data_IF_546826062825
#
_entry.id   IF_546826062825
#
_cell.length_a   1.000
_cell.length_b   1.000
_cell.length_c   1.000
_cell.angle_alpha   90.00
_cell.angle_beta   90.00
_cell.angle_gamma   90.00
#
_symmetry.space_group_name_H-M   'P 1'
#
loop_
_entity.id
_entity.type
_entity.pdbx_description
1 polymer ?
#
# COMPACT_ATOMS: atom_id res chain seq x y z
N UNK A 1 -13.00 -6.41 7.74
CA UNK A 1 -13.03 -5.88 5.70
C UNK A 1 -13.28 -7.08 5.27
N UNK A 2 -14.32 -6.80 4.03
CA UNK A 2 -14.67 -7.98 3.47
C UNK A 2 -13.41 -8.25 2.57
N UNK A 3 -12.22 -9.30 2.54
CA UNK A 3 -10.75 -9.66 1.96
C UNK A 3 -11.18 -9.61 0.51
N UNK A 4 -12.10 -10.95 0.23
CA UNK A 4 -12.21 -11.58 -0.82
C UNK A 4 -13.28 -10.14 -1.85
N UNK A 5 -14.22 -9.76 -1.45
CA UNK A 5 -14.31 -8.26 -2.28
C UNK A 5 -13.06 -8.00 -2.76
N UNK A 6 -12.23 -7.08 -1.44
CA UNK A 6 -10.97 -6.21 -1.90
C UNK A 6 -9.99 -6.90 -3.02
N UNK A 7 -10.25 -7.83 -2.98
CA UNK A 7 -9.14 -9.06 -3.94
C UNK A 7 -9.52 -9.38 -5.01
N UNK A 8 -10.68 -9.86 -5.37
CA UNK A 8 -12.00 -9.43 -6.57
C UNK A 8 -11.60 -7.78 -6.76
N UNK A 9 -11.86 -7.40 -6.71
CA UNK A 9 -11.92 -5.62 -7.47
C UNK A 9 -10.43 -5.64 -7.69
N UNK A 10 -9.02 -5.82 -6.92
CA UNK A 10 -8.03 -5.07 -7.02
C UNK A 10 -7.75 -6.24 -8.25
N UNK A 11 -7.73 -7.43 -8.63
CA UNK A 11 -7.79 -8.80 -9.58
C UNK A 11 -8.16 -7.80 -10.91
N UNK A 12 -9.50 -6.98 -10.86
CA UNK A 12 -10.04 -6.94 -12.39
C UNK A 12 -9.53 -5.01 -12.54
N UNK A 13 -8.89 -4.89 -11.86
CA UNK A 13 -8.35 -3.32 -11.72
C UNK A 13 -6.73 -3.30 -12.08
N UNK A 14 -6.10 -4.70 -11.71
CA UNK A 14 -4.28 -4.85 -12.30
C UNK A 14 -3.77 -4.26 -13.41
N UNK A 15 -4.52 -5.10 -14.50
CA UNK A 15 -4.21 -4.17 -15.68
C UNK A 15 -4.00 -3.06 -16.17
N UNK A 16 -5.18 -1.97 -15.48
CA UNK A 16 -5.16 -0.48 -15.32
C UNK A 16 -4.27 -0.12 -14.51
N UNK A 17 -4.00 -0.71 -13.37
CA UNK A 17 -3.73 -0.04 -12.23
C UNK A 17 -2.17 0.62 -12.56
N UNK A 18 -1.41 0.01 -13.44
CA UNK A 18 0.14 0.47 -13.15
C UNK A 18 -0.05 1.96 -14.34
N UNK A 19 -0.83 2.01 -15.21
CA UNK A 19 -1.46 3.28 -16.44
C UNK A 19 -1.76 4.52 -15.19
N UNK A 20 -2.39 4.21 -14.29
CA UNK A 20 -3.66 4.90 -13.88
C UNK A 20 -3.11 5.51 -12.66
N UNK A 21 -2.07 4.65 -12.01
CA UNK A 21 -1.95 5.27 -10.13
C UNK A 21 -0.81 6.20 -10.08
N UNK A 22 -0.86 7.08 -10.95
CA UNK A 22 0.08 8.30 -10.96
C UNK A 22 0.46 8.90 -9.35
N UNK A 23 -0.50 8.80 -8.40
CA UNK A 23 -0.32 9.22 -6.94
C UNK A 23 0.43 7.94 -6.43
N UNK A 24 -0.19 6.94 -6.46
CA UNK A 24 0.68 5.57 -6.03
C UNK A 24 2.12 5.28 -6.49
N UNK A 25 2.50 5.76 -7.76
CA UNK A 25 3.79 6.07 -8.47
C UNK A 25 4.61 6.77 -7.33
N UNK A 26 3.80 8.09 -7.43
CA UNK A 26 4.69 9.41 -6.54
C UNK A 26 5.46 8.73 -5.38
N UNK A 27 3.76 8.31 -4.20
CA UNK A 27 4.21 7.45 -3.33
C UNK A 27 5.45 6.41 -3.13
N UNK A 28 5.50 6.00 -3.88
CA UNK A 28 6.49 4.37 -4.32
C UNK A 28 8.01 5.24 -4.41
N UNK A 29 8.23 6.44 -5.18
CA UNK A 29 9.27 6.56 -5.80
C UNK A 29 9.81 7.70 -4.30
N UNK A 30 9.08 8.23 -3.78
CA UNK A 30 9.13 9.38 -2.52
C UNK A 30 9.09 8.35 -1.40
N UNK A 31 9.20 7.20 -1.08
CA UNK A 31 8.95 6.53 0.22
C UNK A 31 10.02 5.93 -0.33
N UNK A 32 10.99 5.06 -1.72
CA UNK A 32 11.77 4.70 -1.89
C UNK A 32 13.46 5.61 -1.72
N UNK A 33 13.58 6.89 -2.05
CA UNK A 33 14.27 8.29 -1.59
C UNK A 33 14.15 7.81 -0.26
N UNK A 34 13.22 7.99 0.90
CA UNK A 34 13.07 7.89 1.99
C UNK A 34 14.24 6.86 2.63
N UNK A 35 13.56 5.81 2.28
CA UNK A 35 14.32 4.65 2.84
C UNK A 35 16.22 4.33 2.51
N UNK A 36 16.19 5.02 1.09
CA UNK A 36 17.50 5.25 0.92
C UNK A 36 18.01 6.47 1.49
N UNK A 37 17.43 7.36 2.07
CA UNK A 37 18.54 8.40 2.78
C UNK A 37 18.33 7.91 4.48
N UNK A 38 17.36 7.61 4.88
CA UNK A 38 17.20 7.22 6.33
C UNK A 38 17.31 5.56 6.63
N UNK A 39 17.29 4.73 6.29
CA UNK A 39 18.16 3.57 6.53
C UNK A 39 19.46 2.99 5.66
N UNK A 40 20.27 2.50 6.37
CA UNK A 40 21.43 2.35 5.75
C UNK A 40 21.45 0.79 5.46
N UNK A 41 22.46 0.37 4.20
CA UNK A 41 22.72 -0.51 2.96
C UNK A 41 22.55 -1.76 4.19
N UNK A 42 23.37 -2.06 5.77
CA UNK A 42 22.70 -3.02 6.20
C UNK A 42 21.54 -3.24 6.50
N UNK A 43 20.61 -2.47 6.82
CA UNK A 43 19.09 -2.57 6.99
C UNK A 43 18.59 -2.86 6.11
N UNK A 44 18.84 -2.62 4.58
CA UNK A 44 17.93 -3.58 3.19
C UNK A 44 18.94 -4.48 2.73
N UNK A 45 18.91 -5.54 3.99
CA UNK A 45 19.52 -7.22 2.97
C UNK A 45 18.38 -8.07 3.08
N UNK A 46 17.78 -8.39 3.90
CA UNK A 46 16.91 -9.00 4.07
C UNK A 46 15.62 -8.09 4.25
N UNK A 47 14.84 -8.25 2.84
CA UNK A 47 13.44 -7.51 2.46
C UNK A 47 12.17 -8.19 2.50
N UNK A 48 11.08 -7.89 3.62
CA UNK A 48 9.46 -8.26 3.01
C UNK A 48 9.03 -7.31 2.76
N UNK A 49 8.03 -6.90 1.39
CA UNK A 49 7.56 -6.33 1.20
C UNK A 49 5.98 -6.72 1.01
N UNK A 50 5.13 -6.21 1.72
CA UNK A 50 3.96 -6.36 1.93
C UNK A 50 2.82 -5.39 0.86
N UNK A 51 1.91 -6.02 -0.02
CA UNK A 51 1.04 -5.86 -0.49
C UNK A 51 1.69 -5.29 -1.63
N UNK A 52 2.32 -6.03 -2.63
CA UNK A 52 3.35 -5.63 -3.60
C UNK A 52 2.64 -5.19 -5.08
N UNK A 53 1.49 -5.65 -5.07
CA UNK A 53 0.26 -5.05 -6.36
C UNK A 53 1.73 -5.75 -7.59
N UNK A 54 1.44 -4.68 -8.41
CA UNK A 54 2.60 -5.12 -9.87
C UNK A 54 3.65 -4.41 -9.75
N UNK A 55 4.47 -4.13 -8.17
CA UNK A 55 5.70 -4.36 -8.31
C UNK A 55 5.99 -3.09 -8.30
N UNK A 56 5.45 -1.95 -8.66
CA UNK A 56 5.62 -0.45 -8.52
C UNK A 56 6.44 -0.28 -7.53
N UNK A 57 6.65 -0.12 -6.29
CA UNK A 57 7.67 0.39 -5.26
C UNK A 57 8.39 -0.75 -5.60
N UNK A 58 8.31 -2.23 -5.47
CA UNK A 58 9.64 -2.89 -5.71
C UNK A 58 10.84 -2.45 -7.27
N UNK A 59 10.39 -1.84 -8.21
CA UNK A 59 10.76 -1.24 -8.68
C UNK A 59 11.98 -0.08 -8.41
N UNK A 60 10.85 0.72 -7.69
CA UNK A 60 11.32 1.79 -7.21
C UNK A 60 12.91 2.03 -6.45
N UNK A 61 12.22 1.08 -5.61
CA UNK A 61 12.96 0.52 -4.43
C UNK A 61 14.60 -0.44 -4.63
N UNK A 62 14.66 -0.70 -6.06
CA UNK A 62 15.53 -1.93 -6.60
C UNK A 62 16.51 -0.89 -7.10
N UNK A 63 16.15 0.25 -7.86
CA UNK A 63 16.52 1.17 -8.08
C UNK A 63 17.78 1.67 -7.45
N UNK A 64 17.90 1.62 -5.86
CA UNK A 64 18.46 2.52 -4.87
C UNK A 64 19.25 1.35 -3.99
N UNK A 65 19.03 0.06 -4.41
CA UNK A 65 19.36 -0.83 -3.08
C UNK A 65 19.14 -2.07 -3.80
N UNK A 66 20.29 -2.95 -3.12
CA UNK A 66 20.12 -4.37 -3.81
C UNK A 66 20.50 -5.51 -2.47
N UNK A 67 19.10 -5.69 -2.21
CA UNK A 67 18.76 -6.85 -1.34
C UNK A 67 19.57 -7.80 -1.48
N UNK A 68 20.02 -8.53 -0.26
CA UNK A 68 20.68 -10.31 -0.97
C UNK A 68 18.88 -11.11 -0.74
N UNK A 69 18.26 -10.86 -0.54
CA UNK A 69 16.84 -11.28 -0.27
C UNK A 69 15.83 -10.25 -0.59
N UNK A 70 14.53 -10.44 -1.02
CA UNK A 70 13.15 -10.10 -1.04
C UNK A 70 12.15 -10.92 -1.33
N UNK A 71 11.21 -11.20 -0.22
CA UNK A 71 10.08 -11.76 -0.46
C UNK A 71 9.23 -10.88 -0.19
N UNK A 72 8.56 -10.72 -1.70
CA UNK A 72 6.93 -9.94 -2.14
C UNK A 72 6.01 -10.98 -1.42
N UNK A 73 5.07 -10.18 -0.80
CA UNK A 73 3.86 -10.56 -0.56
C UNK A 73 2.69 -9.68 -1.29
N UNK A 74 1.45 -10.30 -1.86
CA UNK A 74 0.68 -10.12 -2.11
C UNK A 74 -1.13 -10.74 -1.81
N UNK A 75 -2.15 -10.10 -1.57
CA UNK A 75 -3.77 -10.80 -0.99
C UNK A 75 -3.91 -11.22 -2.18
N UNK A 76 -3.48 -10.84 -3.52
CA UNK A 76 -3.85 -11.24 -5.01
C UNK A 76 -3.06 -12.31 -5.51
N UNK A 77 -3.31 -13.43 -5.84
CA UNK A 77 -1.99 -14.14 -6.50
C UNK A 77 -2.48 -13.81 -8.11
N UNK A 78 -3.66 -13.41 -8.34
CA UNK A 78 -3.38 -12.56 -9.81
C UNK A 78 -2.27 -11.25 -10.52
N UNK A 79 -1.38 -10.93 -9.03
CA UNK A 79 -0.45 -9.81 -9.28
C UNK A 79 0.77 -10.81 -10.10
N UNK A 80 0.92 -12.08 -9.98
CA UNK A 80 2.31 -12.48 -10.03
C UNK A 80 2.46 -12.89 -11.53
N UNK A 81 1.88 -12.92 -12.45
CA UNK A 81 2.41 -12.62 -13.98
C UNK A 81 2.95 -11.56 -14.17
N UNK A 82 2.68 -10.39 -13.67
CA UNK A 82 2.91 -8.65 -13.69
C UNK A 82 4.50 -8.27 -12.78
N UNK A 83 4.96 -9.36 -11.70
CA UNK A 83 6.20 -9.33 -11.26
C UNK A 83 7.29 -10.41 -12.17
N UNK A 84 6.74 -11.07 -13.14
CA UNK A 84 7.90 -11.85 -14.21
C UNK A 84 9.08 -11.70 -14.13
N UNK A 85 9.67 -10.48 -14.54
CA UNK A 85 10.95 -9.53 -14.56
C UNK A 85 11.56 -9.63 -13.55
N UNK A 86 10.99 -9.32 -12.14
CA UNK A 86 11.30 -9.28 -10.73
C UNK A 86 11.91 -10.57 -10.71
N UNK A 87 10.68 -11.84 -10.52
CA UNK A 87 11.16 -13.05 -10.30
C UNK A 87 12.39 -13.78 -11.03
N UNK A 88 12.50 -13.10 -12.27
CA UNK A 88 13.86 -13.48 -13.11
C UNK A 88 15.02 -13.61 -12.17
N UNK A 89 15.00 -12.54 -11.24
CA UNK A 89 16.10 -12.84 -9.83
C UNK A 89 15.95 -13.80 -9.16
N UNK A 90 16.78 -14.52 -8.95
CA UNK A 90 16.89 -15.92 -7.94
C UNK A 90 16.71 -15.61 -6.41
N UNK A 91 16.89 -14.12 -6.06
CA UNK A 91 17.18 -13.26 -4.84
C UNK A 91 15.86 -12.90 -4.66
N UNK A 92 14.66 -12.58 -5.65
CA UNK A 92 13.09 -12.17 -5.29
C UNK A 92 11.86 -13.25 -5.22
N UNK A 93 11.33 -13.65 -4.19
CA UNK A 93 10.53 -14.35 -4.45
C UNK A 93 9.11 -13.94 -4.46
N UNK A 94 7.51 -14.29 -4.22
CA UNK A 94 6.55 -14.06 -4.39
C UNK A 94 6.17 -14.94 -3.49
N UNK A 95 5.32 -14.47 -2.66
CA UNK A 95 4.20 -15.89 -1.72
C UNK A 95 3.05 -14.60 -2.10
N UNK A 96 1.61 -15.34 -2.22
CA UNK A 96 -0.21 -14.81 -2.11
C UNK A 96 -0.17 -15.48 -1.05
N UNK A 97 -0.88 -14.56 0.04
CA UNK A 97 -0.79 -14.51 1.43
C UNK A 97 -1.64 -13.43 1.99
N UNK A 98 -2.20 -13.65 2.90
CA UNK A 98 -3.19 -12.53 3.55
C UNK A 98 -1.85 -12.44 4.98
N UNK A 99 -1.31 -11.24 4.52
CA UNK A 99 0.01 -10.59 5.60
C UNK A 99 -0.79 -10.26 7.11
N UNK A 100 -1.88 -9.96 7.51
CA UNK A 100 -2.32 -9.91 8.60
C UNK A 100 -2.29 -11.30 9.34
N UNK A 101 -1.82 -12.69 9.03
CA UNK A 101 -1.79 -13.60 9.55
C UNK A 101 -0.38 -13.80 10.51
N UNK A 102 0.78 -12.83 9.52
CA UNK A 102 2.04 -13.09 10.41
C UNK A 102 3.43 -14.17 10.00
N UNK A 103 2.79 -14.77 8.57
CA UNK A 103 2.96 -16.04 8.72
C UNK A 103 4.19 -15.99 7.82
N UNK A 104 5.33 -15.00 8.23
CA UNK A 104 6.82 -14.28 7.42
C UNK A 104 7.74 -15.06 8.20
N UNK A 105 8.95 -15.86 7.35
CA UNK A 105 10.47 -15.35 8.06
C UNK A 105 10.68 -14.74 8.82
N UNK A 106 11.26 -15.09 9.80
CA UNK A 106 12.09 -13.76 11.18
C UNK A 106 13.15 -13.47 10.13
N UNK A 107 13.46 -12.61 10.99
CA UNK A 107 15.09 -11.77 10.45
C UNK A 107 15.42 -11.03 9.59
N UNK A 108 13.83 -10.37 9.23
CA UNK A 108 13.76 -9.45 8.48
C UNK A 108 14.10 -8.33 8.70
N UNK A 109 15.28 -7.56 8.02
CA UNK A 109 16.37 -5.68 8.31
C UNK A 109 15.09 -4.83 7.55
N UNK A 110 14.40 -5.11 7.22
CA UNK A 110 13.47 -4.23 6.49
C UNK A 110 12.03 -4.97 6.23
N UNK A 111 10.98 -4.35 6.91
CA UNK A 111 9.77 -4.83 6.36
C UNK A 111 9.02 -3.27 5.81
N UNK A 112 8.30 -3.57 4.75
CA UNK A 112 7.94 -2.42 3.94
C UNK A 112 6.67 -2.90 3.28
N UNK A 113 6.01 -1.59 3.18
CA UNK A 113 4.10 -1.58 2.61
C UNK A 113 3.87 -0.24 2.02
N UNK A 114 4.06 -0.47 0.42
CA UNK A 114 3.74 0.79 0.14
C UNK A 114 2.17 0.85 -0.33
N UNK A 115 0.96 2.13 0.51
CA UNK A 115 -0.27 2.41 0.09
C UNK A 115 -1.26 0.54 0.21
N UNK A 116 -0.75 0.10 1.53
CA UNK A 116 -1.53 -1.32 1.49
C UNK A 116 -2.10 -1.21 2.12
N UNK A 117 -2.15 -0.84 3.26
CA UNK A 117 -1.88 -0.99 5.08
C UNK A 117 -3.29 -0.72 5.34
N UNK A 118 -4.00 0.31 4.78
CA UNK A 118 -5.16 1.15 4.66
C UNK A 118 -6.11 -0.24 4.49
N UNK A 119 -6.28 -1.45 3.93
CA UNK A 119 -7.13 -2.62 3.40
C UNK A 119 -7.13 -3.73 5.28
N UNK A 120 -6.16 -3.35 5.35
CA UNK A 120 -6.22 -4.20 7.01
C UNK A 120 -7.44 -4.44 7.81
N UNK A 121 -7.46 -5.17 8.45
CA UNK A 121 -8.74 -5.23 9.36
C UNK A 121 -8.31 -4.56 10.87
N UNK A 122 -6.64 -5.06 10.84
CA UNK A 122 -5.90 -4.48 12.52
C UNK A 122 -4.72 -4.20 12.09
N UNK A 123 -5.01 -2.58 11.31
CA UNK A 123 -3.70 -2.03 11.05
C UNK A 123 -2.24 -2.06 12.18
N UNK A 124 -2.86 -1.23 13.44
CA UNK A 124 -2.25 -1.19 14.17
C UNK A 124 -1.86 -2.28 14.87
N UNK A 125 -2.43 -3.25 15.22
CA UNK A 125 -2.16 -5.02 15.06
C UNK A 125 -0.82 -5.28 14.43
N UNK A 126 -1.29 -5.52 13.30
CA UNK A 126 -0.13 -5.77 12.03
C UNK A 126 1.46 -4.85 12.28
N UNK A 127 0.84 -3.97 12.19
CA UNK A 127 2.42 -2.99 12.50
C UNK A 127 2.97 -3.51 14.04
N UNK A 128 1.93 -3.25 14.75
CA UNK A 128 2.90 -3.93 16.21
C UNK A 128 3.66 -5.59 16.11
N UNK A 129 3.17 -6.28 15.27
CA UNK A 129 3.07 -7.70 15.04
C UNK A 129 4.60 -7.87 14.20
N UNK A 130 4.40 -6.84 13.72
CA UNK A 130 6.12 -6.93 12.52
C UNK A 130 7.27 -6.98 13.49
N UNK A 131 7.54 -6.05 14.61
CA UNK A 131 8.23 -6.13 15.65
C UNK A 131 9.05 -7.46 15.84
N UNK A 132 8.23 -9.00 15.70
CA UNK A 132 8.50 -10.22 15.79
C UNK A 132 9.11 -10.39 14.90
N UNK A 133 9.32 -10.19 13.66
CA UNK A 133 9.99 -10.70 11.91
C UNK A 133 11.28 -9.65 11.84
N UNK A 134 11.31 -8.93 12.05
CA UNK A 134 12.60 -8.09 12.52
C UNK A 134 13.74 -8.32 13.23
N UNK A 135 14.79 -7.97 12.65
CA UNK A 135 15.70 -7.86 13.61
C UNK A 135 16.12 -6.88 14.51
N UNK A 136 16.84 -7.28 15.65
CA UNK A 136 17.24 -5.91 16.44
C UNK A 136 17.24 -4.71 16.12
N UNK A 137 17.80 -4.22 14.94
CA UNK A 137 18.13 -2.95 14.28
C UNK A 137 17.21 -3.01 13.19
N UNK A 138 16.33 -3.83 13.06
CA UNK A 138 15.69 -3.86 11.45
C UNK A 138 14.69 -2.40 11.62
N UNK A 139 13.83 -2.45 10.44
CA UNK A 139 12.97 -1.19 10.17
C UNK A 139 11.80 -1.68 9.94
N UNK A 140 10.65 -0.81 10.17
CA UNK A 140 9.70 -0.74 9.33
C UNK A 140 9.40 0.14 8.86
N UNK A 141 8.72 0.61 6.91
CA UNK A 141 8.69 1.39 6.61
C UNK A 141 7.02 1.32 6.14
N UNK A 142 6.13 2.33 6.13
CA UNK A 142 5.03 2.42 5.50
C UNK A 142 4.52 3.35 4.61
N UNK A 143 3.53 3.43 4.03
CA UNK A 143 2.78 4.80 3.48
C UNK A 143 1.54 4.05 3.50
N UNK A 144 0.32 5.34 3.98
CA UNK A 144 -1.14 4.78 3.70
C UNK A 144 -1.62 6.00 3.50
N UNK A 145 -3.05 6.19 3.56
CA UNK A 145 -3.74 7.46 3.28
C UNK A 145 -4.25 8.48 4.76
N UNK A 146 -4.53 9.13 4.67
CA UNK A 146 -5.15 9.71 6.00
C UNK A 146 -6.37 10.34 5.98
N UNK A 147 -6.97 10.77 6.68
CA UNK A 147 -8.97 10.86 6.99
C UNK A 147 -9.14 12.00 6.12
N UNK A 148 -7.96 12.88 5.46
CA UNK A 148 -8.66 13.71 4.02
C UNK A 148 -8.90 13.15 2.82
N UNK A 149 -8.44 11.54 2.82
CA UNK A 149 -7.77 10.59 1.48
C UNK A 149 -9.85 10.85 0.88
N UNK A 150 -9.50 11.26 -0.46
CA UNK A 150 -10.98 11.17 -1.63
C UNK A 150 -12.36 12.03 -0.63
N UNK A 151 -11.43 13.30 0.11
CA UNK A 151 -12.88 13.95 1.17
C UNK A 151 -13.91 14.25 0.14
N UNK A 152 -13.99 14.67 -1.21
CA UNK A 152 -14.87 14.91 -2.09
C UNK A 152 -15.90 13.93 -2.49
N UNK A 153 -15.50 12.18 -2.51
CA UNK A 153 -16.10 11.71 -2.27
C UNK A 153 -16.60 11.16 -1.29
N UNK A 154 -16.41 11.39 -0.45
CA UNK A 154 -16.42 10.84 1.01
C UNK A 154 -17.61 11.78 1.57
N UNK A 155 -17.57 12.85 1.15
CA UNK A 155 -18.62 13.64 1.63
C UNK A 155 -19.80 13.53 1.13
N UNK A 156 -19.87 13.25 0.04
CA UNK A 156 -21.29 12.60 -0.72
C UNK A 156 -21.96 11.30 -0.69
N UNK A 157 -21.16 10.00 -0.43
CA UNK A 157 -21.01 9.04 -0.78
C UNK A 157 -20.82 8.46 0.97
N UNK A 158 -20.66 9.36 1.93
CA UNK A 158 -20.64 8.53 3.46
C UNK A 158 -19.85 7.23 3.60
N UNK A 159 -19.13 6.84 1.95
CA UNK A 159 -18.57 5.51 2.03
C UNK A 159 -16.85 5.92 2.72
N UNK A 160 -16.01 5.26 3.56
CA UNK A 160 -14.70 5.40 3.82
C UNK A 160 -14.47 4.13 4.39
N UNK A 161 -12.61 4.66 4.30
CA UNK A 161 -11.65 3.50 5.40
C UNK A 161 -11.56 4.30 6.66
N UNK A 162 -11.74 3.43 7.72
CA UNK A 162 -10.98 4.03 8.84
C UNK A 162 -9.89 4.30 8.98
N UNK A 163 -9.24 5.53 7.73
CA UNK A 163 -8.32 6.57 7.91
C UNK A 163 -7.34 6.47 9.15
N UNK A 164 -6.70 6.32 9.56
CA UNK A 164 -5.52 6.92 10.85
C UNK A 164 -4.98 8.04 10.52
N UNK A 165 -5.00 9.43 11.57
CA UNK A 165 -3.90 10.47 11.23
C UNK A 165 -2.51 10.31 11.38
N UNK A 166 -2.03 11.23 10.82
CA UNK A 166 -0.41 11.00 11.15
C UNK A 166 0.46 10.90 12.68
N UNK A 167 -0.49 11.71 13.54
CA UNK A 167 -0.67 11.78 15.04
C UNK A 167 -0.87 10.43 15.54
N UNK A 168 -1.99 10.06 15.47
CA UNK A 168 -2.50 8.41 15.81
C UNK A 168 -1.62 7.50 15.78
N UNK A 169 -1.05 7.52 14.38
CA UNK A 169 -0.19 6.67 13.99
C UNK A 169 0.98 6.34 14.55
N UNK A 170 1.58 7.46 14.82
CA UNK A 170 3.22 7.71 15.67
C UNK A 170 2.97 7.35 16.87
N UNK A 171 2.06 7.88 17.39
CA UNK A 171 1.37 7.36 19.01
C UNK A 171 1.33 6.16 19.20
N UNK A 172 0.86 4.94 18.65
CA UNK A 172 0.15 3.39 18.58
C UNK A 172 1.92 3.39 18.46
N UNK A 173 2.82 3.57 17.58
CA UNK A 173 3.66 2.94 16.96
C UNK A 173 4.58 3.27 17.97
N UNK A 174 5.10 4.54 18.68
CA UNK A 174 6.04 4.87 19.27
C UNK A 174 6.35 4.10 20.81
N UNK A 175 5.13 3.02 20.98
CA UNK A 175 5.31 2.05 21.94
C UNK A 175 6.30 0.93 21.87
N UNK A 176 6.03 0.83 20.10
CA UNK A 176 6.97 -0.48 19.82
C UNK A 176 8.46 -0.08 18.74
N UNK A 177 8.49 0.99 18.45
CA UNK A 177 9.58 1.65 17.51
C UNK A 177 10.12 2.90 17.83
N UNK A 178 11.17 3.32 17.64
CA UNK A 178 11.79 4.48 17.83
C UNK A 178 11.59 5.53 16.01
N UNK A 179 10.65 6.34 15.92
CA UNK A 179 10.08 6.81 14.72
C UNK A 179 11.34 7.56 14.02
N UNK A 180 11.65 7.38 12.72
CA UNK A 180 13.14 7.74 12.31
C UNK A 180 12.72 9.15 11.31
N UNK A 181 11.46 8.83 10.77
CA UNK A 181 11.02 9.46 9.77
C UNK A 181 9.59 8.99 9.26
N UNK A 182 9.27 10.84 9.45
CA UNK A 182 7.45 10.56 9.19
C UNK A 182 6.87 12.01 9.07
N UNK A 183 6.16 11.33 7.46
CA UNK A 183 5.81 12.87 6.58
C UNK A 183 4.14 12.56 6.14
N UNK A 184 3.35 13.75 5.97
CA UNK A 184 2.03 13.64 5.53
C UNK A 184 2.14 14.65 4.02
N UNK A 185 1.47 14.75 3.46
CA UNK A 185 1.97 15.46 2.42
C UNK A 185 0.19 15.35 1.67
N UNK A 186 0.03 16.09 1.03
CA UNK A 186 -1.72 15.93 0.28
C UNK A 186 -1.64 16.54 -1.49
N UNK A 187 -2.00 15.54 -2.30
CA UNK A 187 -1.59 15.28 -3.44
C UNK A 187 -3.32 15.44 -3.73
N UNK A 188 -3.07 16.64 -4.52
CA UNK A 188 -4.36 17.34 -5.40
C UNK A 188 -4.28 16.70 -6.68
N UNK A 189 -5.83 15.85 -7.01
CA UNK A 189 -5.80 15.69 -8.93
C UNK A 189 -6.94 16.91 -9.32
N UNK A 190 -7.14 17.08 -10.74
CA UNK A 190 -8.14 17.74 -11.10
C UNK A 190 -8.60 16.77 -12.29
N UNK A 191 -9.51 17.36 -12.03
CA UNK A 191 -10.43 15.96 -13.43
C UNK A 191 -11.48 16.86 -14.32
N UNK A 192 -11.79 16.58 -15.74
CA UNK A 192 -12.53 17.74 -16.07
C UNK A 192 -14.22 17.29 -16.13
N UNK A 193 -14.43 16.25 -15.04
CA UNK A 193 -15.60 15.81 -14.81
C UNK A 193 -15.42 15.27 -13.64
N UNK A 194 -17.07 15.06 -12.76
CA UNK A 194 -16.94 14.02 -11.78
C UNK A 194 -17.08 13.12 -12.06
N UNK A 195 -17.34 12.47 -13.72
CA UNK A 195 -17.59 10.88 -13.52
C UNK A 195 -16.31 10.56 -13.71
N UNK A 196 -15.39 10.94 -14.43
CA UNK A 196 -13.82 10.84 -14.64
C UNK A 196 -12.89 10.40 -13.18
N UNK A 197 -13.47 11.08 -12.23
CA UNK A 197 -13.14 11.04 -10.64
C UNK A 197 -13.49 9.69 -10.39
N UNK A 198 -14.56 8.95 -10.78
CA UNK A 198 -15.23 7.87 -10.44
C UNK A 198 -14.88 6.53 -11.53
N UNK A 199 -14.36 7.20 -12.18
CA UNK A 199 -13.38 6.01 -13.21
C UNK A 199 -12.08 5.89 -13.02
N UNK A 200 -11.29 7.17 -12.45
CA UNK A 200 -10.14 6.64 -11.61
C UNK A 200 -10.50 6.11 -10.58
N UNK A 201 -11.11 6.23 -9.70
CA UNK A 201 -10.93 5.20 -8.27
C UNK A 201 -10.83 3.91 -8.72
N UNK A 202 -12.36 4.01 -9.59
CA UNK A 202 -12.52 2.41 -10.31
C UNK A 202 -11.13 1.87 -10.97
N UNK A 203 -10.56 2.40 -11.87
CA UNK A 203 -9.06 2.20 -12.69
C UNK A 203 -7.83 1.45 -11.34
N UNK A 204 -7.77 2.30 -10.24
CA UNK A 204 -7.11 2.23 -9.49
C UNK A 204 -7.73 1.63 -8.22
N UNK A 205 -8.43 0.50 -8.48
CA UNK A 205 -9.00 0.10 -7.08
C UNK A 205 -9.49 -0.08 -6.01
N UNK A 206 -9.86 1.74 -5.64
CA UNK A 206 -9.96 2.36 -4.70
C UNK A 206 -11.16 2.40 -4.47
N UNK A 207 -12.56 1.34 -5.13
CA UNK A 207 -13.59 1.46 -4.92
C UNK A 207 -14.18 0.47 -4.20
N UNK A 208 -13.08 -0.60 -3.47
CA UNK A 208 -13.06 -1.02 -2.64
C UNK A 208 -14.20 -0.50 -1.14
N UNK A 209 -14.17 0.36 -1.01
CA UNK A 209 -14.70 1.11 0.26
C UNK A 209 -16.50 0.84 -0.23
N UNK A 210 -16.83 0.74 -1.35
CA UNK A 210 -18.39 0.85 -1.48
C UNK A 210 -18.65 -0.74 -1.90
N UNK A 211 -19.72 -0.99 -1.00
CA UNK A 211 -20.17 -2.98 -1.38
C UNK A 211 -21.07 -2.50 -2.40
N UNK A 212 -22.49 -1.37 -2.68
CA UNK A 212 -22.98 -1.34 -3.53
C UNK A 212 -22.67 -0.62 -4.92
N UNK A 213 -22.94 -0.86 -6.11
CA UNK A 213 -23.05 -0.30 -7.38
C UNK A 213 -23.82 1.77 -6.74
N UNK A 214 -23.58 2.10 -7.94
CA UNK A 214 -24.38 3.34 -8.11
C UNK A 214 -25.36 3.04 -8.53
N UNK A 215 -26.28 3.73 -8.40
CA UNK A 215 -27.90 4.22 -9.12
C UNK A 215 -27.29 5.22 -9.81
N UNK A 216 -28.44 4.99 -10.79
CA UNK A 216 -28.62 6.51 -11.96
C UNK A 216 -28.96 7.46 -10.67
N UNK A 217 -30.04 7.98 -10.02
CA UNK A 217 -29.81 9.48 -9.25
C UNK A 217 -28.80 9.07 -8.47
N UNK A 218 -28.07 8.27 -7.94
CA UNK A 218 -27.23 8.47 -7.06
C UNK A 218 -25.64 9.26 -7.70
N UNK A 219 -25.84 8.94 -9.25
CA UNK A 219 -24.61 9.49 -10.25
C UNK A 219 -25.19 10.75 -10.69
N UNK A 220 -26.34 11.04 -10.77
CA UNK A 220 -26.98 12.30 -11.35
C UNK A 220 -26.68 13.29 -10.06
N UNK A 221 -26.94 13.34 -8.49
CA UNK A 221 -26.80 13.71 -7.72
C UNK A 221 -25.14 13.94 -7.21
N UNK A 222 -24.29 13.29 -7.41
CA UNK A 222 -22.66 13.20 -8.03
C UNK A 222 -22.28 14.20 -8.70
N UNK A 223 -22.93 14.52 -10.16
CA UNK A 223 -22.50 15.15 -10.74
C UNK A 223 -23.22 16.91 -11.13
N UNK A 224 -23.88 17.33 -9.48
CA UNK A 224 -24.61 18.13 -10.00
C UNK A 224 -23.77 19.06 -9.05
#
# INVERSE_FOLDING_TARGET
MDKTLIRRRFAKAVGSYSIRADVQRQIAYHMADAIGKYIPSGGRRNVLEIGCGTGMFTRAFLHRATPERLLLNDLCPEVEPYLTDLLANKRIHFAASDAEALNFPSGQNLIVSCSAIQWFDQPEKFLAGCRKLLTADGYLAFSTFGPQNVKEVVSLTSDTLPYRSLKELTDVLSAEYQIVYSREEKLKLSFASPLEVLKHLKETGVTGIRRQSWTRGELDDFCR
#
